data_IF_160108452604
#
_entry.id   IF_160108452604
#
_cell.length_a   1.000
_cell.length_b   1.000
_cell.length_c   1.000
_cell.angle_alpha   90.00
_cell.angle_beta   90.00
_cell.angle_gamma   90.00
#
_symmetry.space_group_name_H-M   'P 1'
#
loop_
_entity.id
_entity.type
_entity.pdbx_description
1 polymer ?
#
# COMPACT_ATOMS: atom_id res chain seq x y z
N UNK A 1 13.90 -22.31 -2.56
CA UNK A 1 13.21 -23.22 -2.70
C UNK A 1 11.60 -22.92 -2.31
N UNK A 2 10.63 -23.15 -2.99
CA UNK A 2 9.17 -22.47 -2.72
C UNK A 2 8.40 -23.91 -1.21
N UNK A 3 8.75 -23.12 -0.19
CA UNK A 3 7.79 -24.07 1.32
C UNK A 3 6.45 -25.00 0.91
N UNK A 4 6.51 -25.81 1.40
CA UNK A 4 5.10 -26.64 1.48
C UNK A 4 3.98 -25.67 1.96
N UNK A 5 4.01 -24.34 2.66
CA UNK A 5 3.96 -23.42 3.26
C UNK A 5 2.98 -22.06 2.12
N UNK A 6 4.13 -22.23 1.14
CA UNK A 6 3.94 -21.01 0.26
C UNK A 6 2.93 -21.42 -0.76
N UNK A 7 2.71 -22.86 -1.37
CA UNK A 7 1.87 -23.48 -1.98
C UNK A 7 0.42 -23.55 -1.15
N UNK A 8 -0.16 -23.99 -0.10
CA UNK A 8 -0.71 -23.73 1.06
C UNK A 8 -1.64 -22.45 0.70
N UNK A 9 -0.36 -21.26 0.93
CA UNK A 9 -1.27 -20.31 0.94
C UNK A 9 -1.58 -19.50 -0.49
N UNK A 10 -0.85 -20.14 -1.78
CA UNK A 10 -0.90 -19.77 -2.81
C UNK A 10 -2.32 -20.47 -3.08
N UNK A 11 -2.82 -21.52 -3.03
CA UNK A 11 -3.96 -22.75 -3.02
C UNK A 11 -4.99 -21.81 -2.85
N UNK A 12 -5.08 -21.48 -1.19
CA UNK A 12 -5.78 -20.49 -0.92
C UNK A 12 -6.94 -19.37 -1.32
N UNK A 13 -5.46 -18.32 -2.08
CA UNK A 13 -5.31 -17.03 -2.47
C UNK A 13 -6.26 -17.57 -4.13
N UNK A 14 -5.95 -18.45 -4.83
CA UNK A 14 -6.25 -19.09 -5.85
C UNK A 14 -8.33 -19.55 -5.62
N UNK A 15 -7.95 -19.94 -4.48
CA UNK A 15 -9.40 -21.00 -4.74
C UNK A 15 -10.46 -19.44 -4.38
N UNK A 16 -10.15 -18.31 -3.39
CA UNK A 16 -10.98 -17.07 -3.20
C UNK A 16 -10.69 -16.84 -4.61
N UNK A 17 -9.88 -16.42 -5.52
CA UNK A 17 -10.30 -15.71 -6.70
C UNK A 17 -11.21 -16.46 -7.71
N UNK A 18 -11.18 -17.82 -7.82
CA UNK A 18 -12.10 -18.67 -8.36
C UNK A 18 -13.46 -18.68 -8.01
N UNK A 19 -13.36 -18.42 -6.45
CA UNK A 19 -14.97 -18.19 -6.07
C UNK A 19 -15.40 -17.00 -6.00
N UNK A 20 -14.68 -15.89 -5.97
CA UNK A 20 -15.17 -14.42 -6.03
C UNK A 20 -15.79 -14.18 -7.68
N UNK A 21 -14.96 -14.78 -8.55
CA UNK A 21 -15.27 -14.86 -9.99
C UNK A 21 -16.44 -15.09 -10.26
N UNK A 22 -16.73 -16.30 -10.10
CA UNK A 22 -18.20 -17.12 -9.51
C UNK A 22 -19.28 -16.29 -9.24
N UNK A 23 -18.99 -16.11 -7.95
CA UNK A 23 -20.07 -14.97 -7.02
C UNK A 23 -20.09 -13.54 -7.63
N UNK A 24 -19.32 -13.23 -8.30
CA UNK A 24 -19.46 -11.97 -8.96
C UNK A 24 -20.19 -11.97 -10.34
N UNK A 25 -20.16 -13.45 -10.88
CA UNK A 25 -20.77 -13.71 -12.08
C UNK A 25 -22.89 -13.63 -11.66
N UNK A 26 -22.66 -15.18 -10.61
CA UNK A 26 -23.79 -14.83 -10.18
C UNK A 26 -24.34 -14.18 -9.84
N UNK A 27 -23.85 -12.71 -9.18
CA UNK A 27 -24.47 -11.44 -8.46
C UNK A 27 -25.26 -11.15 -9.78
N UNK A 28 -24.02 -10.85 -10.78
CA UNK A 28 -24.77 -10.28 -12.47
C UNK A 28 -25.56 -10.95 -13.06
N UNK A 29 -25.90 -12.52 -12.76
CA UNK A 29 -27.41 -13.17 -13.74
C UNK A 29 -28.30 -13.44 -12.15
N UNK A 30 -28.06 -12.50 -11.48
CA UNK A 30 -29.61 -12.93 -10.38
C UNK A 30 -29.31 -14.11 -10.01
N UNK A 31 -28.88 -14.83 -9.83
CA UNK A 31 -28.74 -16.01 -9.01
C UNK A 31 -28.08 -16.35 -7.55
N UNK A 32 -29.15 -17.16 -6.75
CA UNK A 32 -28.62 -17.00 -5.25
C UNK A 32 -27.40 -17.64 -5.30
N UNK A 33 -26.33 -17.54 -4.47
CA UNK A 33 -25.21 -17.88 -4.32
C UNK A 33 -25.49 -18.76 -3.26
N UNK A 34 -25.02 -20.07 -3.20
CA UNK A 34 -24.90 -21.14 -1.93
C UNK A 34 -24.15 -20.41 -0.69
N UNK A 35 -24.82 -20.65 0.48
CA UNK A 35 -24.09 -19.81 2.04
C UNK A 35 -23.09 -21.13 2.07
N UNK A 36 -23.10 -22.45 1.19
CA UNK A 36 -21.54 -22.92 1.55
C UNK A 36 -20.34 -22.21 0.98
N UNK A 37 -20.35 -21.45 0.15
CA UNK A 37 -19.40 -21.09 -0.36
C UNK A 37 -19.12 -19.27 0.63
N UNK A 38 -19.77 -19.14 1.13
CA UNK A 38 -19.57 -17.49 1.85
C UNK A 38 -19.47 -18.57 3.36
N UNK A 39 -19.26 -19.45 3.89
CA UNK A 39 -18.99 -20.06 4.85
C UNK A 39 -16.96 -20.56 4.32
N UNK A 40 -17.15 -21.05 3.20
CA UNK A 40 -15.38 -21.77 2.73
C UNK A 40 -15.12 -20.41 2.96
N UNK A 41 -15.02 -19.22 2.41
CA UNK A 41 -14.18 -18.03 2.32
C UNK A 41 -14.08 -17.38 4.05
N UNK A 42 -14.74 -17.99 5.01
CA UNK A 42 -14.30 -17.48 5.69
C UNK A 42 -14.00 -18.42 6.55
N UNK A 43 -14.17 -19.82 6.31
CA UNK A 43 -13.04 -21.11 6.86
C UNK A 43 -11.86 -20.68 6.67
N UNK A 44 -11.25 -20.05 5.33
CA UNK A 44 -9.81 -19.90 4.87
C UNK A 44 -9.54 -18.78 5.98
N UNK A 45 -10.06 -17.61 6.22
CA UNK A 45 -10.13 -16.68 6.95
C UNK A 45 -9.47 -16.89 8.20
N UNK A 46 -10.57 -17.75 9.14
CA UNK A 46 -10.17 -18.45 10.06
C UNK A 46 -8.97 -19.32 10.40
N UNK A 47 -8.31 -19.76 9.01
CA UNK A 47 -7.22 -20.77 9.47
C UNK A 47 -6.40 -20.10 9.18
N UNK A 48 -5.83 -18.83 8.19
CA UNK A 48 -4.59 -17.96 7.71
C UNK A 48 -5.08 -17.48 9.02
N UNK A 49 -5.75 -16.66 10.04
CA UNK A 49 -5.57 -15.80 11.26
C UNK A 49 -5.35 -16.96 12.32
N UNK A 50 -5.61 -17.67 12.64
CA UNK A 50 -4.90 -19.33 13.73
C UNK A 50 -3.09 -19.42 13.63
N UNK A 51 -3.11 -19.18 12.39
CA UNK A 51 -1.71 -19.47 11.92
C UNK A 51 -0.62 -18.08 12.06
N UNK A 52 -1.58 -16.85 11.72
CA UNK A 52 -0.54 -15.73 12.20
C UNK A 52 -0.56 -15.18 13.57
N UNK A 53 -1.79 -15.80 14.08
CA UNK A 53 -2.13 -15.84 15.70
C UNK A 53 -1.10 -16.24 16.41
N UNK A 54 -0.93 -17.96 16.16
CA UNK A 54 0.18 -19.03 16.76
C UNK A 54 2.09 -18.41 16.51
N UNK A 55 2.00 -17.59 15.47
CA UNK A 55 3.33 -16.86 15.11
C UNK A 55 3.37 -15.49 15.96
N UNK A 56 2.50 -14.84 16.33
CA UNK A 56 2.20 -13.44 16.98
C UNK A 56 2.73 -13.48 18.44
N UNK A 57 1.92 -14.80 18.62
CA UNK A 57 1.57 -15.19 20.48
C UNK A 57 2.77 -16.24 20.86
N UNK A 58 2.71 -17.17 19.71
CA UNK A 58 3.60 -18.41 20.46
C UNK A 58 2.43 -19.78 20.88
N UNK A 59 3.56 -19.99 21.96
CA UNK A 59 2.59 -21.25 22.83
C UNK A 59 1.77 -20.88 23.50
N UNK A 60 0.48 -21.02 23.66
CA UNK A 60 -0.52 -20.81 24.37
C UNK A 60 -0.22 -21.06 25.51
N UNK A 61 0.21 -20.24 26.51
CA UNK A 61 0.43 -20.23 28.19
C UNK A 61 -0.98 -19.58 29.15
N UNK A 62 -1.75 -20.31 29.95
CA UNK A 62 -2.60 -20.21 30.30
C UNK A 62 -2.12 -18.86 32.12
N UNK A 63 -1.70 -17.95 31.05
CA UNK A 63 -1.43 -17.13 32.05
C UNK A 63 -1.91 -15.28 31.47
N UNK A 64 -2.48 -14.61 32.73
CA UNK A 64 -2.95 -13.25 32.85
C UNK A 64 -2.37 -12.42 31.73
N UNK A 65 -1.09 -12.63 31.43
CA UNK A 65 0.13 -11.78 30.44
C UNK A 65 -0.46 -12.17 29.51
N UNK A 66 -0.41 -13.70 28.56
CA UNK A 66 -0.22 -14.07 27.62
C UNK A 66 -1.82 -13.52 26.95
N UNK A 67 -3.24 -13.61 28.06
CA UNK A 67 -4.62 -13.48 27.81
C UNK A 67 -4.49 -11.79 27.35
N UNK A 68 -3.65 -10.56 28.11
CA UNK A 68 -3.91 -9.57 27.65
C UNK A 68 -3.24 -9.00 26.45
N UNK A 69 -2.21 -10.00 26.07
CA UNK A 69 -1.27 -9.75 24.75
C UNK A 69 -2.06 -10.10 23.60
N UNK A 70 -2.78 -11.36 24.07
CA UNK A 70 -3.64 -11.70 22.66
C UNK A 70 -4.94 -10.73 22.65
N UNK A 71 -5.56 -9.91 23.64
CA UNK A 71 -6.73 -9.55 23.52
C UNK A 71 -6.40 -7.98 22.84
N UNK A 72 -4.95 -7.46 22.82
CA UNK A 72 -4.22 -6.66 22.24
C UNK A 72 -3.45 -6.48 21.37
N UNK A 73 -3.59 -7.70 20.29
CA UNK A 73 -3.14 -8.43 19.06
C UNK A 73 -4.32 -8.44 17.99
N UNK A 74 -3.67 -7.47 16.77
CA UNK A 74 -4.56 -7.22 15.99
C UNK A 74 -5.04 -8.17 15.33
N UNK A 75 -4.66 -9.38 14.88
CA UNK A 75 -4.60 -10.80 14.21
C UNK A 75 -5.30 -11.57 15.04
N UNK A 76 -5.36 -11.21 16.66
CA UNK A 76 -6.58 -12.22 17.43
C UNK A 76 -7.69 -11.12 17.02
N UNK A 77 -7.77 -10.46 17.07
CA UNK A 77 -9.10 -9.18 16.81
C UNK A 77 -9.80 -9.75 15.25
N UNK A 78 -9.34 -9.62 14.49
CA UNK A 78 -9.33 -10.06 13.19
C UNK A 78 -9.84 -11.77 12.98
N UNK A 79 -9.30 -12.38 13.85
CA UNK A 79 -9.49 -13.70 14.31
C UNK A 79 -11.21 -13.85 14.43
N UNK A 80 -11.19 -13.34 15.65
CA UNK A 80 -12.06 -13.01 16.49
C UNK A 80 -13.60 -12.36 15.15
N UNK A 81 -13.09 -11.31 14.49
CA UNK A 81 -14.38 -10.93 13.43
C UNK A 81 -14.96 -11.79 12.75
N UNK A 82 -13.46 -12.36 12.07
CA UNK A 82 -13.58 -13.64 10.78
C UNK A 82 -14.65 -14.86 11.28
N UNK A 83 -14.42 -15.17 12.88
CA UNK A 83 -15.48 -15.88 13.44
C UNK A 83 -16.83 -15.33 13.52
N UNK A 84 -17.05 -13.85 14.16
CA UNK A 84 -18.25 -13.83 13.86
C UNK A 84 -19.12 -13.49 12.96
N UNK A 85 -18.74 -13.01 11.83
CA UNK A 85 -18.59 -13.38 10.23
C UNK A 85 -19.14 -14.65 9.75
N UNK A 86 -18.26 -15.96 10.03
CA UNK A 86 -18.61 -16.94 9.57
C UNK A 86 -20.04 -17.15 10.66
N UNK A 87 -20.28 -17.45 11.62
CA UNK A 87 -21.27 -17.14 12.21
C UNK A 87 -22.16 -16.72 12.15
N UNK A 88 -22.60 -15.75 11.32
CA UNK A 88 -23.18 -14.67 10.98
C UNK A 88 -24.58 -14.79 9.70
N UNK A 89 -25.36 -14.58 9.54
CA UNK A 89 -26.32 -15.17 8.45
C UNK A 89 -25.51 -13.93 7.64
N UNK A 90 -25.35 -14.76 6.13
CA UNK A 90 -24.47 -14.73 4.70
C UNK A 90 -25.04 -13.12 4.38
N UNK A 91 -23.99 -11.80 4.82
CA UNK A 91 -24.23 -10.39 4.32
C UNK A 91 -23.35 -10.24 3.33
N UNK A 92 -23.84 -10.08 1.94
CA UNK A 92 -23.01 -10.47 0.41
C UNK A 92 -22.02 -9.03 0.65
N UNK A 93 -22.63 -7.93 1.08
CA UNK A 93 -22.05 -6.80 1.09
C UNK A 93 -20.53 -6.88 1.83
N UNK A 94 -20.48 -7.59 2.22
CA UNK A 94 -19.24 -7.95 3.79
C UNK A 94 -17.71 -8.48 2.66
N UNK A 95 -18.37 -9.65 1.91
CA UNK A 95 -17.47 -10.17 0.96
C UNK A 95 -17.10 -8.68 0.39
N UNK A 96 -17.89 -8.30 -0.64
CA UNK A 96 -17.42 -7.33 -1.33
C UNK A 96 -16.83 -6.20 -0.91
N UNK A 97 -16.36 -5.85 0.53
CA UNK A 97 -15.79 -4.98 0.95
C UNK A 97 -14.35 -5.66 0.95
N UNK A 98 -14.42 -6.71 1.79
CA UNK A 98 -13.18 -7.31 2.13
C UNK A 98 -12.54 -7.53 0.89
N UNK A 99 -12.67 -8.04 -0.44
CA UNK A 99 -12.28 -8.46 -1.96
C UNK A 99 -12.22 -7.12 -2.22
N UNK A 100 -12.75 -6.05 -2.18
CA UNK A 100 -12.42 -4.76 -2.62
C UNK A 100 -10.91 -3.80 -1.63
N UNK A 101 -10.67 -4.09 -0.51
CA UNK A 101 -10.38 -3.79 0.29
C UNK A 101 -8.30 -4.65 0.19
N UNK A 102 -8.87 -6.05 -0.25
CA UNK A 102 -7.44 -7.19 -0.38
C UNK A 102 -6.81 -6.64 -1.91
N UNK A 103 -7.87 -6.22 -2.73
CA UNK A 103 -7.24 -5.81 -4.25
C UNK A 103 -6.92 -4.27 -4.40
N UNK A 104 -7.38 -3.46 -3.30
CA UNK A 104 -7.64 -1.59 -3.49
C UNK A 104 -5.85 -1.40 -3.67
N UNK A 105 -4.82 -2.42 -2.39
CA UNK A 105 -3.68 -1.99 -2.26
C UNK A 105 -2.79 -2.21 -3.64
N UNK A 106 -2.90 -3.79 -3.87
CA UNK A 106 -2.46 -4.34 -5.22
C UNK A 106 -2.96 -3.07 -6.65
N UNK A 107 -4.06 -3.10 -6.77
CA UNK A 107 -4.26 -1.89 -7.70
C UNK A 107 -4.01 -0.65 -7.81
N UNK A 108 -3.71 -0.26 -6.61
CA UNK A 108 -3.36 1.12 -6.41
C UNK A 108 -1.30 1.34 -6.37
N UNK A 109 -0.83 -0.14 -6.49
CA UNK A 109 0.75 0.23 -6.62
C UNK A 109 0.81 -0.17 -8.07
N UNK A 110 -0.23 -0.95 -8.86
CA UNK A 110 -0.16 -0.83 -10.11
C UNK A 110 -0.27 0.46 -10.96
N UNK A 111 -1.29 0.79 -10.50
CA UNK A 111 -1.62 2.19 -10.99
C UNK A 111 -0.42 3.54 -10.64
N UNK A 112 0.04 3.44 -9.40
CA UNK A 112 1.07 4.07 -9.16
C UNK A 112 2.02 4.20 -10.08
N UNK A 113 2.91 2.35 -10.29
CA UNK A 113 3.81 2.46 -11.23
C UNK A 113 3.32 2.60 -12.94
N UNK A 114 2.04 2.73 -12.64
CA UNK A 114 1.62 2.78 -14.92
C UNK A 114 1.57 4.39 -14.58
N UNK A 115 1.81 5.03 -13.45
CA UNK A 115 1.50 6.57 -13.46
C UNK A 115 2.88 7.08 -14.22
N UNK A 116 3.83 6.38 -13.09
CA UNK A 116 5.26 6.58 -13.80
C UNK A 116 5.90 6.32 -15.33
N UNK A 117 5.12 5.36 -15.25
CA UNK A 117 5.66 4.65 -16.89
C UNK A 117 4.89 5.45 -17.86
N UNK A 118 3.87 6.12 -17.50
CA UNK A 118 2.98 7.18 -18.42
C UNK A 118 4.03 8.63 -18.59
N UNK A 119 4.67 8.96 -17.69
CA UNK A 119 5.16 10.08 -17.44
C UNK A 119 6.58 10.07 -18.01
N UNK A 120 7.36 9.10 -17.91
CA UNK A 120 8.65 8.35 -18.92
C UNK A 120 8.15 8.15 -20.43
N UNK A 121 6.92 7.96 -21.07
CA UNK A 121 6.01 7.80 -22.47
C UNK A 121 5.52 9.65 -22.88
N UNK A 122 5.46 10.04 -21.85
CA UNK A 122 4.75 11.23 -22.65
C UNK A 122 5.98 12.15 -22.51
N UNK A 123 7.20 12.14 -21.85
CA UNK A 123 8.19 12.57 -21.71
C UNK A 123 8.89 12.01 -23.16
N UNK A 124 9.65 11.29 -23.23
CA UNK A 124 9.83 10.65 -24.69
C UNK A 124 9.14 11.16 -25.99
N UNK A 125 8.04 11.59 -25.77
CA UNK A 125 7.35 12.07 -26.98
C UNK A 125 7.40 13.17 -26.99
N UNK A 126 7.62 14.67 -26.00
CA UNK A 126 8.06 15.41 -26.20
C UNK A 126 9.08 15.97 -26.42
N UNK A 127 10.08 14.75 -26.57
CA UNK A 127 11.76 14.68 -26.72
C UNK A 127 11.46 14.43 -28.42
N UNK A 128 10.73 13.47 -28.61
CA UNK A 128 11.02 13.54 -29.99
C UNK A 128 10.02 14.36 -30.69
N UNK A 129 9.36 15.11 -29.92
CA UNK A 129 8.04 16.30 -30.83
C UNK A 129 6.89 15.78 -31.07
N UNK A 130 6.26 14.17 -30.57
CA UNK A 130 5.40 13.65 -30.89
C UNK A 130 4.21 14.09 -29.81
N UNK A 131 4.63 14.91 -29.01
CA UNK A 131 3.71 15.65 -28.05
C UNK A 131 4.34 17.10 -27.81
N UNK A 132 2.73 17.63 -27.56
CA UNK A 132 3.38 19.13 -27.33
C UNK A 132 4.13 18.91 -25.70
N UNK A 133 5.04 20.10 -25.94
CA UNK A 133 6.32 20.27 -24.86
C UNK A 133 5.37 20.79 -23.58
N UNK A 134 3.81 21.02 -23.64
CA UNK A 134 3.48 21.14 -22.28
C UNK A 134 2.92 20.24 -21.51
N UNK A 135 2.51 19.18 -22.26
CA UNK A 135 2.19 17.62 -22.16
C UNK A 135 2.75 17.01 -20.29
N UNK A 136 4.59 16.67 -20.25
CA UNK A 136 5.48 16.53 -19.68
C UNK A 136 5.15 17.49 -18.22
N UNK A 137 5.20 18.75 -18.61
CA UNK A 137 5.32 19.70 -17.19
C UNK A 137 4.20 19.57 -16.39
N UNK A 138 3.13 19.57 -17.02
CA UNK A 138 1.37 19.23 -16.31
C UNK A 138 1.27 17.99 -15.66
N UNK A 139 1.66 16.80 -16.29
CA UNK A 139 2.48 15.51 -15.59
C UNK A 139 2.99 15.57 -14.61
N UNK A 140 3.95 16.23 -14.83
CA UNK A 140 5.14 16.31 -13.78
C UNK A 140 4.41 16.60 -12.55
N UNK A 141 3.49 18.27 -12.48
CA UNK A 141 2.62 19.07 -11.51
C UNK A 141 1.46 17.37 -11.15
N UNK A 142 1.13 16.88 -11.76
CA UNK A 142 0.22 15.76 -11.72
C UNK A 142 0.51 14.77 -10.56
N UNK A 143 2.03 14.38 -11.17
CA UNK A 143 2.85 13.36 -10.42
C UNK A 143 3.24 13.87 -8.80
N UNK A 144 3.61 15.04 -8.85
CA UNK A 144 3.70 15.80 -7.66
C UNK A 144 2.61 16.00 -6.35
N UNK A 145 1.66 16.40 -6.47
CA UNK A 145 0.44 16.40 -6.23
C UNK A 145 0.27 14.69 -5.58
N UNK A 146 0.18 13.72 -6.58
CA UNK A 146 -0.29 12.41 -6.14
C UNK A 146 1.25 11.55 -5.39
N UNK A 147 2.30 12.04 -5.66
CA UNK A 147 3.64 12.13 -4.54
C UNK A 147 2.78 12.15 -2.91
N UNK A 148 2.69 13.63 -2.84
CA UNK A 148 2.17 14.27 -1.53
C UNK A 148 0.30 13.59 -0.98
N UNK A 149 -0.45 12.91 -2.28
CA UNK A 149 -1.40 12.59 -1.53
C UNK A 149 -1.29 11.11 -1.39
N UNK A 150 -0.52 9.83 -2.13
CA UNK A 150 -0.69 8.67 -2.09
C UNK A 150 0.70 7.95 -1.25
N UNK A 151 0.31 7.31 -1.06
CA UNK A 151 1.50 6.30 0.13
C UNK A 151 2.33 5.30 -1.18
N UNK A 152 1.35 4.56 -1.87
CA UNK A 152 1.81 4.31 -2.90
C UNK A 152 2.62 4.81 -3.98
N UNK A 153 2.54 5.61 -4.34
CA UNK A 153 3.20 6.47 -5.35
C UNK A 153 4.76 6.78 -5.20
N UNK A 154 4.64 7.35 -3.48
CA UNK A 154 5.97 7.31 -2.87
C UNK A 154 6.99 5.97 -2.96
N UNK A 155 6.07 5.11 -2.99
CA UNK A 155 6.59 3.46 -2.62
C UNK A 155 7.01 3.57 -4.11
N UNK A 156 6.11 3.58 -5.22
CA UNK A 156 6.62 3.52 -6.51
C UNK A 156 7.80 4.00 -6.60
N UNK A 157 7.64 5.55 -6.42
CA UNK A 157 8.94 6.72 -6.94
C UNK A 157 10.58 5.76 -5.81
N UNK A 158 9.85 5.60 -4.57
CA UNK A 158 11.39 5.19 -4.10
C UNK A 158 12.11 3.66 -4.55
N UNK A 159 11.59 2.90 -5.02
CA UNK A 159 11.46 1.45 -5.57
C UNK A 159 12.40 1.69 -7.15
N UNK A 160 11.82 2.75 -7.43
CA UNK A 160 12.39 3.08 -9.03
C UNK A 160 13.72 3.80 -8.91
N UNK A 161 13.71 4.84 -8.08
CA UNK A 161 14.94 5.68 -7.72
C UNK A 161 15.66 4.19 -7.08
N UNK A 162 15.41 3.77 -5.98
CA UNK A 162 16.28 2.79 -5.70
C UNK A 162 17.07 1.72 -6.84
N UNK A 163 16.02 1.07 -7.76
CA UNK A 163 16.98 0.25 -8.80
C UNK A 163 17.59 1.16 -9.28
N UNK A 164 17.45 2.49 -10.03
CA UNK A 164 18.16 3.55 -10.93
C UNK A 164 19.91 3.42 -10.40
N UNK A 165 19.99 3.70 -8.82
CA UNK A 165 21.20 3.70 -8.14
C UNK A 165 21.34 2.77 -8.26
N UNK A 166 20.99 1.60 -8.09
CA UNK A 166 22.13 0.34 -7.86
C UNK A 166 22.72 -0.25 -9.48
N UNK A 167 21.48 0.33 -10.40
CA UNK A 167 22.51 0.58 -11.62
C UNK A 167 23.16 1.06 -11.88
N UNK A 168 23.21 2.26 -11.53
CA UNK A 168 24.14 3.69 -12.06
C UNK A 168 25.18 3.20 -10.99
N UNK A 169 25.42 2.90 -9.70
CA UNK A 169 26.63 2.95 -8.84
C UNK A 169 27.48 1.25 -9.40
N UNK A 170 26.81 0.51 -10.21
CA UNK A 170 27.29 -0.99 -10.56
C UNK A 170 29.01 -0.43 -11.04
N UNK A 171 29.65 -1.10 -10.43
CA UNK A 171 31.39 -1.37 -10.74
C UNK A 171 31.29 -2.02 -12.15
N UNK A 172 31.97 -0.81 -12.69
CA UNK A 172 31.90 -1.05 -14.66
C UNK A 172 31.21 -0.16 -15.26
N UNK A 173 30.67 0.93 -14.95
CA UNK A 173 29.85 1.81 -14.95
C UNK A 173 30.69 3.19 -15.25
N UNK A 174 30.11 3.98 -16.33
CA UNK A 174 30.71 5.06 -16.22
C UNK A 174 30.56 6.39 -15.55
N UNK A 175 31.51 6.93 -14.73
CA UNK A 175 31.35 7.87 -13.72
C UNK A 175 30.06 8.88 -13.98
N UNK A 176 30.28 9.30 -15.57
CA UNK A 176 29.43 10.29 -15.84
C UNK A 176 28.30 9.65 -15.71
N UNK A 177 27.65 8.36 -15.60
CA UNK A 177 26.20 7.84 -15.24
C UNK A 177 26.02 8.77 -13.58
N UNK A 178 26.62 8.46 -12.36
CA UNK A 178 26.22 8.85 -11.63
C UNK A 178 26.40 10.61 -11.07
N UNK A 179 27.13 11.32 -11.82
CA UNK A 179 26.76 12.21 -12.03
C UNK A 179 25.53 13.00 -12.69
N UNK A 180 25.06 12.39 -13.44
CA UNK A 180 23.99 13.18 -14.23
C UNK A 180 22.98 12.59 -13.31
N UNK A 181 23.08 11.32 -12.65
CA UNK A 181 21.90 10.53 -11.67
C UNK A 181 21.80 11.87 -9.96
N UNK A 182 23.04 12.08 -9.96
CA UNK A 182 23.06 13.17 -8.87
C UNK A 182 22.64 14.24 -8.73
N UNK A 183 22.72 14.87 -10.39
CA UNK A 183 22.02 16.51 -10.75
C UNK A 183 20.67 16.37 -10.54
N UNK A 184 19.92 15.13 -11.49
CA UNK A 184 18.69 14.60 -11.63
C UNK A 184 17.90 14.95 -10.04
N UNK A 185 18.78 13.85 -9.29
CA UNK A 185 17.88 13.85 -7.67
C UNK A 185 17.83 15.15 -7.32
N UNK A 186 18.86 16.11 -7.72
CA UNK A 186 19.04 17.48 -6.87
C UNK A 186 17.88 18.18 -7.61
N UNK A 187 17.81 18.08 -8.57
CA UNK A 187 16.27 18.79 -9.00
C UNK A 187 15.09 18.61 -9.05
N UNK A 188 15.15 17.40 -8.49
CA UNK A 188 13.57 17.01 -8.70
C UNK A 188 13.50 16.87 -7.11
N UNK A 189 14.78 16.72 -6.10
CA UNK A 189 14.40 16.92 -4.77
C UNK A 189 14.25 18.84 -3.92
N UNK A 190 15.01 19.69 -4.65
CA UNK A 190 14.41 21.06 -4.66
C UNK A 190 13.17 20.92 -5.49
N UNK A 191 12.82 20.43 -6.72
CA UNK A 191 11.05 20.69 -7.00
C UNK A 191 10.08 20.13 -6.36
N UNK A 192 9.96 19.31 -5.47
CA UNK A 192 9.26 18.52 -4.86
C UNK A 192 9.26 19.41 -3.07
N UNK A 193 10.46 19.38 -2.66
CA UNK A 193 11.21 20.21 -1.82
C UNK A 193 10.36 21.89 -1.43
N UNK A 194 9.95 22.29 -2.72
CA UNK A 194 9.67 23.47 -2.09
C UNK A 194 7.79 23.65 -1.92
N UNK A 195 7.60 22.80 -0.75
CA UNK A 195 6.31 22.79 -0.33
C UNK A 195 5.71 24.65 -0.43
N UNK A 196 4.45 24.50 -0.74
CA UNK A 196 3.45 25.73 -0.49
C UNK A 196 3.55 24.93 1.28
N UNK A 197 3.55 26.32 1.89
CA UNK A 197 3.39 26.11 3.17
C UNK A 197 2.30 26.37 3.34
N UNK A 198 1.48 25.12 4.12
CA UNK A 198 0.13 25.42 4.44
C UNK A 198 0.25 26.08 5.57
N UNK A 199 0.08 27.97 5.05
CA UNK A 199 0.18 28.89 6.04
C UNK A 199 -1.25 28.38 7.19
N UNK A 200 -0.78 27.82 8.55
CA UNK A 200 -1.31 28.44 9.51
C UNK A 200 -0.42 27.31 11.04
N UNK A 201 -0.27 28.48 12.29
CA UNK A 201 0.00 28.35 13.30
C UNK A 201 1.48 28.01 13.89
N UNK A 202 2.13 29.02 13.77
CA UNK A 202 2.87 29.30 14.83
C UNK A 202 3.77 31.26 14.82
N UNK A 203 2.82 31.88 14.38
CA UNK A 203 2.82 33.19 14.17
C UNK A 203 2.31 34.01 15.54
N UNK A 204 2.44 33.21 16.50
CA UNK A 204 1.62 34.34 18.29
C UNK A 204 2.56 33.40 19.28
N UNK A 205 3.58 33.81 19.55
CA UNK A 205 3.84 34.31 20.96
C UNK A 205 5.44 33.73 21.29
N UNK A 206 5.83 35.32 21.27
CA UNK A 206 6.85 35.82 21.27
C UNK A 206 6.67 37.12 21.27
N UNK A 207 5.98 37.61 22.44
CA UNK A 207 5.73 39.23 23.19
C UNK A 207 5.33 38.96 24.27
N UNK A 208 6.26 39.43 25.24
CA UNK A 208 6.06 39.43 26.88
C UNK A 208 6.81 38.46 27.49
N UNK A 209 8.23 38.55 27.98
CA UNK A 209 8.38 38.40 29.93
C UNK A 209 9.27 38.71 29.94
N UNK A 210 9.32 40.58 30.14
CA UNK A 210 10.90 40.63 31.33
C UNK A 210 11.01 40.49 32.10
N UNK A 211 12.38 39.55 32.50
CA UNK A 211 13.06 39.70 33.56
C UNK A 211 13.63 40.39 34.73
N UNK A 212 13.17 40.89 35.54
CA UNK A 212 13.88 41.51 36.20
C UNK A 212 15.04 41.25 36.81
N UNK A 213 16.17 42.05 37.13
CA UNK A 213 17.06 41.45 37.92
C UNK A 213 16.78 41.30 39.50
N UNK A 214 16.92 40.29 39.95
CA UNK A 214 17.15 39.99 41.57
C UNK A 214 18.38 40.75 42.24
N UNK A 215 18.42 41.71 42.89
CA UNK A 215 19.13 41.81 43.86
C UNK A 215 19.33 40.50 44.64
#
# INVERSE_FOLDING_TARGET
MATTQHYLWASGHFLLLVASIRYFMAWMMFRNVSAWWYKASFTGALVSYAIVCQKSLGTPQPSAAFVRRAILDENVQYFLLAFFWWTSKPIAITLLQVWVKANYDSAMRVVAYTELVIFVRVFLGAITFQNSLLSPIIFVHFLRQRYYQSAFTREAVGSTTARIDAFVRKPGNPPMLVTVWDRIQMLVGRWVGTTLTPANANGGAAAGAGAAPRR
#
